data_IF_151320932806
#
_entry.id   IF_151320932806
#
_cell.length_a   1.000
_cell.length_b   1.000
_cell.length_c   1.000
_cell.angle_alpha   90.00
_cell.angle_beta   90.00
_cell.angle_gamma   90.00
#
_symmetry.space_group_name_H-M   'P 1'
#
loop_
_entity.id
_entity.type
_entity.pdbx_description
1 polymer ?
#
# COMPACT_ATOMS: atom_id res chain seq x y z
N UNK A 1 4.68 -45.33 -22.06
CA UNK A 1 3.14 -44.71 -22.06
C UNK A 1 3.72 -43.41 -21.04
N UNK A 2 4.35 -42.41 -21.48
CA UNK A 2 4.73 -41.76 -20.08
C UNK A 2 3.65 -40.01 -20.16
N UNK A 3 2.84 -40.59 -19.26
CA UNK A 3 1.92 -39.33 -18.39
C UNK A 3 2.84 -38.81 -17.75
N UNK A 4 2.65 -37.10 -18.80
CA UNK A 4 3.00 -35.70 -18.28
C UNK A 4 1.92 -35.61 -17.62
N UNK A 5 2.24 -35.37 -16.58
CA UNK A 5 1.11 -34.34 -15.66
C UNK A 5 1.47 -33.12 -15.74
N UNK A 6 0.36 -32.36 -16.43
CA UNK A 6 0.14 -30.83 -16.26
C UNK A 6 -0.32 -30.50 -15.29
N UNK A 7 0.30 -30.21 -13.93
CA UNK A 7 -0.19 -29.48 -12.87
C UNK A 7 -0.03 -27.89 -13.02
N UNK A 8 -1.33 -27.09 -13.28
CA UNK A 8 -1.88 -26.13 -13.15
C UNK A 8 -2.29 -25.83 -11.53
N UNK A 9 -1.82 -24.59 -11.00
CA UNK A 9 -2.33 -23.69 -10.33
C UNK A 9 -2.24 -23.82 -8.60
N UNK A 10 -0.83 -23.61 -8.40
CA UNK A 10 -1.42 -21.95 -7.62
C UNK A 10 0.05 -21.32 -6.93
N UNK A 11 0.00 -20.19 -7.15
CA UNK A 11 0.88 -18.88 -6.90
C UNK A 11 0.80 -18.70 -5.37
N UNK A 12 1.48 -19.17 -4.63
CA UNK A 12 2.08 -19.26 -2.75
C UNK A 12 3.04 -17.99 -2.65
N UNK A 13 2.53 -17.04 -2.25
CA UNK A 13 3.04 -16.26 -1.47
C UNK A 13 3.88 -15.22 -2.25
N UNK A 14 3.53 -14.74 -3.11
CA UNK A 14 4.31 -13.39 -3.80
C UNK A 14 3.71 -12.17 -2.82
N UNK A 15 4.77 -11.65 -1.87
CA UNK A 15 4.94 -10.66 -1.58
C UNK A 15 5.10 -9.32 -2.65
N UNK A 16 3.98 -8.53 -2.13
CA UNK A 16 3.47 -7.27 -3.60
C UNK A 16 4.07 -5.98 -2.53
N UNK A 17 4.72 -5.17 -3.50
CA UNK A 17 5.61 -4.43 -2.82
C UNK A 17 4.97 -3.20 -3.68
N UNK A 18 4.81 -1.91 -3.07
CA UNK A 18 4.24 -0.59 -3.78
C UNK A 18 4.98 0.48 -3.68
N UNK A 19 4.85 1.42 -4.09
CA UNK A 19 6.11 2.86 -3.51
C UNK A 19 5.48 3.83 -4.24
N UNK A 20 5.11 4.94 -3.28
CA UNK A 20 4.48 5.99 -3.64
C UNK A 20 5.05 7.32 -2.65
N UNK A 21 4.96 8.27 -3.60
CA UNK A 21 5.48 9.68 -2.91
C UNK A 21 3.95 10.84 -2.43
N UNK A 22 4.03 11.05 -1.58
CA UNK A 22 3.11 12.22 -0.92
C UNK A 22 3.27 13.52 -1.73
N UNK A 23 2.29 13.71 -2.18
CA UNK A 23 2.21 15.14 -2.87
C UNK A 23 1.27 15.78 -2.32
N UNK A 24 2.42 16.87 -1.15
CA UNK A 24 1.41 17.97 0.10
C UNK A 24 1.81 18.70 0.28
N UNK A 25 1.30 19.74 1.20
CA UNK A 25 1.90 21.42 1.44
C UNK A 25 3.04 21.05 2.68
N UNK A 26 4.02 21.71 2.15
CA UNK A 26 5.39 21.96 3.12
C UNK A 26 6.49 21.25 3.70
N UNK A 27 7.00 20.51 2.11
CA UNK A 27 8.41 20.91 2.52
C UNK A 27 9.47 19.36 2.25
N UNK A 28 8.47 17.97 2.57
CA UNK A 28 9.37 16.77 2.20
C UNK A 28 8.70 15.57 1.79
N UNK A 29 9.27 15.50 -0.18
CA UNK A 29 8.67 13.99 -0.30
C UNK A 29 8.72 12.99 0.55
N UNK A 30 7.40 12.90 1.64
CA UNK A 30 7.09 11.76 1.91
C UNK A 30 7.66 10.23 1.15
N UNK A 31 8.63 9.56 1.17
CA UNK A 31 8.48 8.27 0.61
C UNK A 31 7.42 6.91 1.57
N UNK A 32 6.89 6.38 0.34
CA UNK A 32 5.82 5.51 1.71
C UNK A 32 6.22 4.28 0.60
N UNK A 33 6.00 3.27 1.43
CA UNK A 33 5.70 2.16 1.21
C UNK A 33 4.68 1.29 1.35
N UNK A 34 3.87 0.22 0.49
CA UNK A 34 2.90 -0.56 0.76
C UNK A 34 3.14 -1.68 0.56
N UNK A 35 3.12 -2.99 1.48
CA UNK A 35 3.67 -4.32 1.19
C UNK A 35 2.49 -5.30 1.79
N UNK A 36 2.10 -5.53 0.51
CA UNK A 36 1.47 -6.52 1.15
C UNK A 36 1.94 -8.08 1.45
N UNK A 37 1.57 -8.83 2.13
CA UNK A 37 2.22 -9.84 2.69
C UNK A 37 1.14 -11.33 2.38
N UNK A 38 1.84 -12.07 2.11
CA UNK A 38 0.96 -13.15 1.40
C UNK A 38 0.35 -13.95 2.22
N UNK A 39 0.17 -13.19 3.90
CA UNK A 39 -1.21 -13.21 4.51
C UNK A 39 -2.07 -12.12 4.26
N UNK A 40 -2.64 -11.64 3.34
CA UNK A 40 -3.11 -10.44 3.15
C UNK A 40 -2.49 -9.56 4.16
N UNK A 41 -1.81 -9.61 4.87
CA UNK A 41 -1.54 -8.14 5.79
C UNK A 41 -1.01 -7.04 4.81
N UNK A 42 -1.75 -5.86 5.34
CA UNK A 42 -0.79 -4.94 4.89
C UNK A 42 -0.03 -3.57 5.79
N UNK A 43 1.17 -3.68 5.30
CA UNK A 43 2.14 -2.74 6.08
C UNK A 43 2.21 -1.77 5.33
N UNK A 44 2.57 -0.30 6.06
CA UNK A 44 2.44 1.04 5.45
C UNK A 44 3.73 1.47 6.32
N UNK A 45 4.50 1.52 5.15
CA UNK A 45 5.70 2.19 6.28
C UNK A 45 5.86 3.78 5.47
N UNK A 46 6.15 4.44 6.09
CA UNK A 46 7.03 5.95 5.95
C UNK A 46 8.44 6.22 6.13
N UNK A 47 8.93 6.72 5.12
CA UNK A 47 10.16 6.64 5.03
C UNK A 47 10.23 8.57 4.84
N UNK A 48 10.69 8.77 6.19
CA UNK A 48 11.33 10.52 6.29
C UNK A 48 12.46 10.89 5.67
N UNK A 49 13.25 9.43 6.30
CA UNK A 49 14.86 9.59 5.83
C UNK A 49 15.51 8.43 6.05
N UNK A 50 16.76 8.12 5.63
CA UNK A 50 17.27 7.09 5.82
C UNK A 50 17.38 6.09 6.93
N UNK A 51 17.45 6.99 7.92
CA UNK A 51 17.84 6.51 9.21
C UNK A 51 16.53 6.93 9.84
N UNK A 52 15.07 6.92 9.21
CA UNK A 52 13.68 7.27 10.21
C UNK A 52 12.61 6.37 9.06
N UNK A 53 12.41 4.90 9.14
CA UNK A 53 11.30 4.43 8.76
C UNK A 53 10.20 4.32 9.83
N UNK A 54 9.02 4.19 9.58
CA UNK A 54 8.07 4.34 10.53
C UNK A 54 6.72 2.99 9.57
N UNK A 55 6.93 2.00 9.97
CA UNK A 55 5.68 0.60 9.61
C UNK A 55 4.91 0.68 10.79
N UNK A 56 3.37 0.43 10.04
CA UNK A 56 2.45 0.33 11.12
C UNK A 56 1.18 -1.05 10.14
N UNK A 57 1.41 -1.41 10.84
CA UNK A 57 0.44 -2.73 10.03
C UNK A 57 -1.25 -2.13 10.28
N UNK A 58 -1.42 -1.96 8.74
CA UNK A 58 -2.74 -1.27 8.08
C UNK A 58 -3.85 -2.72 9.18
N UNK A 59 -4.63 -2.60 9.70
CA UNK A 59 -6.00 -3.47 10.01
C UNK A 59 -7.01 -3.28 8.74
N UNK A 60 -6.46 -4.56 7.77
CA UNK A 60 -7.39 -4.61 6.55
C UNK A 60 -8.30 -5.37 6.74
N UNK A 61 -9.32 -5.60 6.14
CA UNK A 61 -10.72 -6.28 6.28
C UNK A 61 -11.14 -6.35 4.99
N UNK A 62 -10.69 -6.59 3.61
CA UNK A 62 -11.84 -6.62 2.63
C UNK A 62 -10.70 -7.13 1.32
N UNK A 63 -11.08 -6.85 -0.06
CA UNK A 63 -10.73 -7.42 -1.06
C UNK A 63 -9.96 -5.78 -1.71
N UNK A 64 -8.32 -6.08 -1.81
CA UNK A 64 -7.36 -5.16 -2.77
C UNK A 64 -8.25 -4.44 -3.85
N UNK A 65 -9.00 -5.40 -4.71
CA UNK A 65 -9.64 -4.81 -5.93
C UNK A 65 -10.24 -3.78 -5.77
N UNK A 66 -10.29 -3.21 -5.19
CA UNK A 66 -11.62 -1.91 -4.59
C UNK A 66 -10.48 -0.87 -3.53
N UNK A 67 -11.60 -0.04 -3.26
CA UNK A 67 -11.36 1.57 -2.07
C UNK A 67 -11.51 0.49 -0.63
N UNK A 68 -10.11 0.75 0.19
CA UNK A 68 -10.20 1.03 1.46
C UNK A 68 -9.42 1.89 2.23
N UNK A 69 -9.92 1.99 3.86
CA UNK A 69 -9.57 3.07 4.22
C UNK A 69 -8.94 2.41 5.48
N UNK A 70 -7.75 3.65 6.14
CA UNK A 70 -7.71 3.57 7.48
C UNK A 70 -7.37 4.25 8.36
N UNK A 71 -7.80 4.78 9.61
CA UNK A 71 -7.57 5.65 10.35
C UNK A 71 -6.57 5.93 11.22
N UNK A 72 -6.04 6.54 11.75
CA UNK A 72 -4.82 6.99 12.78
C UNK A 72 -5.57 7.82 14.00
N UNK A 73 -4.34 8.09 14.53
CA UNK A 73 -4.95 9.20 15.51
C UNK A 73 -4.40 10.78 15.01
N UNK A 74 -3.94 10.50 13.67
CA UNK A 74 -3.54 12.07 13.27
C UNK A 74 -4.95 12.41 11.61
N UNK A 75 -5.19 11.04 11.70
CA UNK A 75 -6.09 11.64 10.12
C UNK A 75 -6.81 10.22 10.03
N UNK A 76 -6.87 10.61 8.35
CA UNK A 76 -7.64 9.09 7.39
C UNK A 76 -6.91 9.48 6.18
N UNK A 77 -6.67 7.98 5.79
CA UNK A 77 -6.01 7.51 4.61
C UNK A 77 -7.16 6.87 3.78
N UNK A 78 -7.17 7.16 2.97
CA UNK A 78 -8.14 6.06 1.68
C UNK A 78 -7.01 5.47 0.54
N UNK A 79 -7.25 4.34 0.19
CA UNK A 79 -6.29 3.95 -1.37
C UNK A 79 -7.45 3.62 -2.06
N UNK A 80 -7.37 3.92 -2.85
CA UNK A 80 -7.79 3.25 -4.29
C UNK A 80 -7.38 2.43 -5.58
N UNK A 81 -7.23 0.91 -5.57
CA UNK A 81 -6.58 0.28 -6.19
C UNK A 81 -7.06 1.03 -8.05
N UNK A 82 -6.38 1.47 -8.50
CA UNK A 82 -6.57 2.00 -10.08
C UNK A 82 -6.96 1.20 -11.54
N UNK A 83 -5.37 0.13 -10.87
CA UNK A 83 -5.10 -0.95 -11.82
C UNK A 83 -4.23 -2.00 -11.10
N UNK A 84 -4.01 -3.16 -11.80
CA UNK A 84 -3.47 -4.46 -10.97
C UNK A 84 -2.28 -3.67 -10.38
N UNK A 85 -1.49 -3.05 -10.79
CA UNK A 85 0.08 -2.79 -10.26
C UNK A 85 -0.14 -1.43 -9.59
N UNK A 86 -1.24 -0.27 -9.36
CA UNK A 86 -1.16 0.53 -8.92
C UNK A 86 -2.55 0.94 -8.15
N UNK A 87 -2.15 2.01 -7.37
CA UNK A 87 -2.86 2.43 -5.94
C UNK A 87 -2.86 4.23 -6.35
N UNK A 88 -4.00 4.67 -6.05
CA UNK A 88 -4.03 6.05 -5.78
C UNK A 88 -4.64 6.38 -4.58
N UNK A 89 -3.41 7.09 -3.31
CA UNK A 89 -4.04 7.39 -1.91
C UNK A 89 -4.40 8.82 -1.46
N UNK A 90 -5.14 9.02 -1.06
CA UNK A 90 -5.58 10.21 -0.06
C UNK A 90 -5.07 10.21 1.42
N UNK A 91 -4.61 11.28 2.00
CA UNK A 91 -4.51 11.54 3.68
C UNK A 91 -5.30 13.10 3.81
N UNK A 92 -6.24 12.65 4.49
CA UNK A 92 -7.34 13.83 5.43
C UNK A 92 -6.58 13.90 6.77
N UNK A 93 -5.77 14.90 6.99
CA UNK A 93 -5.23 15.83 8.42
C UNK A 93 -6.33 15.89 9.11
N UNK A 94 -6.69 16.13 10.21
CA UNK A 94 -7.37 16.59 11.17
C UNK A 94 -7.65 17.59 11.34
N UNK A 95 -6.60 18.36 11.04
CA UNK A 95 -7.13 19.94 10.56
C UNK A 95 -7.84 20.28 9.23
N UNK A 96 -8.38 19.27 8.26
CA UNK A 96 -8.95 19.50 7.28
C UNK A 96 -7.78 19.33 5.63
N UNK A 97 -6.63 19.97 6.20
CA UNK A 97 -5.71 19.40 4.93
C UNK A 97 -5.87 17.69 4.01
N UNK A 98 -5.47 17.98 2.75
CA UNK A 98 -5.31 17.19 1.93
C UNK A 98 -3.94 16.57 0.85
N UNK A 99 -4.08 15.67 1.45
CA UNK A 99 -2.82 15.32 0.31
C UNK A 99 -2.80 13.91 -0.21
N UNK A 100 -2.54 13.55 -1.43
CA UNK A 100 -2.09 12.65 -2.50
C UNK A 100 -0.50 11.89 -2.58
N UNK A 101 -1.34 10.99 -2.63
CA UNK A 101 0.06 9.84 -3.04
C UNK A 101 -0.58 9.06 -4.71
N UNK A 102 0.65 8.13 -5.63
CA UNK A 102 0.45 7.77 -6.50
C UNK A 102 1.25 6.44 -6.06
N UNK A 103 0.54 5.33 -6.11
CA UNK A 103 1.75 3.94 -6.12
C UNK A 103 1.92 3.09 -6.78
N UNK A 104 3.48 2.64 -7.50
CA UNK A 104 3.72 1.78 -8.47
C UNK A 104 4.65 0.59 -7.75
N UNK A 105 4.21 -0.37 -8.56
CA UNK A 105 5.25 -1.22 -7.96
C UNK A 105 6.96 -1.06 -8.03
N UNK A 106 7.67 -1.59 -6.88
CA UNK A 106 9.14 -1.37 -6.25
C UNK A 106 9.70 -1.87 -7.32
#
# INVERSE_FOLDING_TARGET
MAMVFFGTYSSANEVSKFVGVWEGSSETPIYTKLVLDADQKLTYCEVSSCRQVNCFEMAYSGSLDSTFYYSSDFGKYKFTRISTDEFEASFTHMLGDVSNAYYEPE
#
